data_IF_408946223449
#
_entry.id   IF_408946223449
#
_cell.length_a   1.000
_cell.length_b   1.000
_cell.length_c   1.000
_cell.angle_alpha   90.00
_cell.angle_beta   90.00
_cell.angle_gamma   90.00
#
_symmetry.space_group_name_H-M   'P 1'
#
loop_
_entity.id
_entity.type
_entity.pdbx_description
1 polymer ?
#
# COMPACT_ATOMS: atom_id res chain seq x y z
N UNK A 1 25.71 6.67 -27.96
CA UNK A 1 26.52 6.57 -26.45
C UNK A 1 25.60 7.90 -25.68
N UNK A 2 24.78 6.97 -24.44
CA UNK A 2 23.90 7.27 -23.53
C UNK A 2 24.63 7.23 -22.40
N UNK A 3 25.85 8.14 -21.66
CA UNK A 3 26.74 8.74 -20.73
C UNK A 3 25.42 8.96 -19.72
N UNK A 4 25.38 8.26 -18.57
CA UNK A 4 24.71 8.31 -17.20
C UNK A 4 25.04 9.33 -16.53
N UNK A 5 24.40 10.27 -15.98
CA UNK A 5 25.18 11.13 -15.43
C UNK A 5 24.20 11.40 -13.57
N UNK A 6 25.07 11.45 -12.98
CA UNK A 6 24.82 11.82 -11.13
C UNK A 6 25.33 12.41 -10.70
N UNK A 7 24.68 13.35 -9.71
CA UNK A 7 24.87 14.79 -8.94
C UNK A 7 24.82 14.54 -7.39
N UNK A 8 25.66 14.37 -6.63
CA UNK A 8 25.59 14.09 -5.33
C UNK A 8 25.79 15.62 -5.07
N UNK A 9 24.97 16.35 -4.42
CA UNK A 9 25.11 17.59 -3.43
C UNK A 9 24.81 17.06 -2.18
N UNK A 10 25.85 18.73 -1.08
CA UNK A 10 26.28 18.27 0.23
C UNK A 10 26.95 17.54 0.57
N UNK A 11 27.71 17.02 0.07
CA UNK A 11 29.13 16.20 0.53
C UNK A 11 29.94 17.20 1.10
N UNK A 12 31.01 17.15 2.30
CA UNK A 12 31.92 17.56 2.50
C UNK A 12 33.12 17.07 1.76
N UNK A 13 33.64 17.58 1.23
CA UNK A 13 34.75 17.50 0.25
C UNK A 13 35.93 17.50 0.96
N UNK A 14 36.19 18.45 1.78
CA UNK A 14 37.69 18.57 2.23
C UNK A 14 38.16 17.99 3.23
N UNK A 15 39.22 17.29 2.66
CA UNK A 15 40.20 16.20 3.08
C UNK A 15 40.10 14.83 2.93
N UNK A 16 38.95 14.38 1.90
CA UNK A 16 38.70 13.06 1.63
C UNK A 16 38.78 13.03 0.03
N UNK A 17 39.52 11.75 -0.68
CA UNK A 17 39.63 11.76 -1.71
C UNK A 17 38.23 10.61 -2.37
N UNK A 18 37.30 11.82 -2.87
CA UNK A 18 36.26 10.69 -3.81
C UNK A 18 36.53 10.26 -5.24
N UNK A 19 35.73 9.28 -5.24
CA UNK A 19 35.84 8.45 -6.50
C UNK A 19 34.47 7.65 -6.33
N UNK A 20 34.25 7.93 -8.17
CA UNK A 20 32.53 7.53 -8.74
C UNK A 20 33.50 5.92 -8.81
N UNK A 21 32.62 5.12 -8.18
CA UNK A 21 32.95 3.40 -8.31
C UNK A 21 31.45 2.57 -9.60
N UNK A 22 31.67 1.56 -10.10
CA UNK A 22 30.39 1.24 -10.48
C UNK A 22 30.64 -0.71 -9.98
N UNK A 23 29.92 -0.96 -9.85
CA UNK A 23 29.87 -2.54 -9.23
C UNK A 23 29.54 -3.67 -10.60
N UNK A 24 30.53 -4.16 -10.95
CA UNK A 24 30.21 -4.93 -12.45
C UNK A 24 30.61 -6.54 -11.73
N UNK A 25 29.93 -7.62 -12.29
CA UNK A 25 30.14 -8.72 -12.16
C UNK A 25 30.83 -9.18 -12.94
N UNK A 26 31.96 -9.79 -12.39
CA UNK A 26 33.30 -11.00 -13.12
C UNK A 26 33.73 -11.93 -12.52
N UNK A 27 33.40 -12.98 -13.04
CA UNK A 27 33.54 -14.64 -13.02
C UNK A 27 33.60 -14.95 -11.83
N UNK A 28 31.79 -14.64 -11.39
CA UNK A 28 31.26 -15.09 -10.03
C UNK A 28 31.44 -14.16 -8.80
N UNK A 29 32.38 -13.15 -9.00
CA UNK A 29 32.67 -12.28 -8.22
C UNK A 29 31.92 -11.16 -8.36
N UNK A 30 31.55 -10.07 -7.56
CA UNK A 30 31.28 -8.57 -7.53
C UNK A 30 32.39 -7.74 -7.29
N UNK A 31 32.86 -7.08 -8.28
CA UNK A 31 34.13 -6.24 -8.03
C UNK A 31 34.12 -4.66 -7.89
N UNK A 32 34.17 -3.90 -7.15
CA UNK A 32 33.63 -2.18 -7.87
C UNK A 32 35.26 -1.79 -8.53
N UNK A 33 34.55 -1.05 -9.54
CA UNK A 33 35.20 -0.30 -10.79
C UNK A 33 35.49 0.97 -10.95
N UNK A 34 36.40 1.88 -11.79
CA UNK A 34 36.61 3.49 -11.93
C UNK A 34 36.44 3.46 -13.65
N UNK A 35 37.20 2.17 -14.34
CA UNK A 35 36.97 2.54 -15.54
C UNK A 35 36.17 3.01 -16.78
N UNK A 36 34.76 2.89 -16.16
CA UNK A 36 34.34 3.79 -16.88
C UNK A 36 32.81 4.75 -16.32
N UNK A 37 33.64 5.66 -15.33
CA UNK A 37 32.87 6.77 -14.17
C UNK A 37 33.99 7.68 -14.61
N UNK A 38 33.52 8.88 -14.86
CA UNK A 38 34.55 10.19 -14.59
C UNK A 38 33.30 10.87 -13.32
N UNK A 39 34.32 10.67 -12.39
CA UNK A 39 34.12 11.76 -11.18
C UNK A 39 34.93 13.42 -11.23
N UNK A 40 33.78 14.19 -11.01
CA UNK A 40 34.18 15.62 -11.56
C UNK A 40 33.60 16.24 -10.11
N UNK A 41 34.59 17.51 -9.44
CA UNK A 41 34.13 17.89 -8.25
C UNK A 41 34.22 19.11 -8.74
N UNK A 42 32.54 19.85 -8.56
CA UNK A 42 31.88 21.11 -8.53
C UNK A 42 32.00 21.69 -7.25
N UNK A 43 33.15 22.27 -6.91
CA UNK A 43 33.16 22.96 -5.84
C UNK A 43 33.40 22.14 -4.40
N UNK A 44 33.13 22.78 -3.56
CA UNK A 44 33.55 22.40 -1.86
C UNK A 44 32.50 21.24 -1.62
N UNK A 45 31.41 21.48 -2.62
CA UNK A 45 29.94 20.82 -1.66
C UNK A 45 29.12 19.86 -2.75
N UNK A 46 29.45 19.61 -3.92
CA UNK A 46 28.95 18.55 -4.99
C UNK A 46 30.13 17.37 -5.85
N UNK A 47 29.43 16.40 -6.45
CA UNK A 47 30.16 15.72 -6.57
C UNK A 47 29.53 15.36 -8.07
N UNK A 48 30.26 14.82 -9.39
CA UNK A 48 29.43 14.85 -9.74
C UNK A 48 30.20 13.84 -10.96
N UNK A 49 29.16 12.78 -11.04
CA UNK A 49 29.82 11.09 -11.80
C UNK A 49 28.85 10.96 -13.01
N UNK A 50 29.99 10.48 -14.00
CA UNK A 50 29.47 10.35 -15.74
C UNK A 50 29.62 8.85 -16.08
N UNK A 51 28.93 7.96 -15.92
CA UNK A 51 29.30 7.00 -16.20
C UNK A 51 28.77 6.12 -17.54
N UNK A 52 29.64 5.20 -18.19
CA UNK A 52 28.71 4.62 -19.60
C UNK A 52 27.79 3.22 -19.37
N UNK A 53 27.97 2.89 -18.00
CA UNK A 53 27.04 2.02 -17.95
C UNK A 53 26.67 2.32 -16.60
N UNK A 54 25.17 1.86 -15.71
CA UNK A 54 24.81 2.49 -14.84
C UNK A 54 24.45 1.01 -14.05
N UNK A 55 25.21 0.27 -12.68
CA UNK A 55 24.63 -0.92 -12.05
C UNK A 55 23.44 -0.28 -11.22
N UNK A 56 22.60 -0.82 -11.39
CA UNK A 56 21.20 -1.11 -10.41
C UNK A 56 21.47 -0.16 -9.55
N UNK A 57 20.45 0.93 -9.68
CA UNK A 57 19.51 1.82 -8.65
C UNK A 57 17.89 1.30 -8.22
N UNK A 58 18.56 0.23 -7.32
CA UNK A 58 16.63 0.77 -6.34
C UNK A 58 16.91 1.49 -5.86
N UNK A 59 15.37 2.40 -6.11
CA UNK A 59 14.63 2.96 -5.26
C UNK A 59 13.56 3.08 -5.16
N UNK A 60 13.24 1.52 -4.32
CA UNK A 60 12.19 1.62 -3.10
C UNK A 60 12.54 1.86 -2.41
N UNK A 61 11.64 2.87 -2.01
CA UNK A 61 11.30 3.53 -0.54
C UNK A 61 12.85 4.14 -0.10
N UNK A 62 13.01 5.14 -0.51
CA UNK A 62 13.73 6.48 0.38
C UNK A 62 13.13 6.87 1.23
N UNK A 63 13.98 6.41 2.50
CA UNK A 63 13.15 7.05 3.53
C UNK A 63 13.41 8.95 4.05
N UNK A 64 14.11 10.06 2.98
CA UNK A 64 14.58 10.98 2.97
C UNK A 64 13.28 12.01 2.27
N UNK A 65 12.57 12.74 2.70
CA UNK A 65 11.44 13.33 2.29
C UNK A 65 11.51 14.32 0.89
N UNK A 66 11.09 13.18 -0.08
CA UNK A 66 11.88 13.76 -1.54
C UNK A 66 10.97 14.93 -1.48
N UNK A 67 11.41 16.35 -1.70
CA UNK A 67 11.18 17.96 -1.60
C UNK A 67 10.87 18.22 -3.23
N UNK A 68 11.06 17.48 -4.35
CA UNK A 68 10.56 17.21 -5.64
C UNK A 68 9.16 16.40 -5.45
N UNK A 69 8.08 17.05 -5.45
CA UNK A 69 6.86 16.67 -6.32
C UNK A 69 7.11 15.98 -7.70
N UNK A 70 7.90 14.74 -7.85
CA UNK A 70 7.84 13.71 -9.13
C UNK A 70 6.37 13.41 -9.48
N UNK A 71 6.41 14.58 -10.20
CA UNK A 71 4.90 14.84 -11.02
C UNK A 71 4.70 13.49 -12.02
N UNK A 72 5.47 12.65 -11.93
CA UNK A 72 5.44 11.24 -12.67
C UNK A 72 4.88 10.31 -11.75
N UNK A 73 5.30 10.23 -10.65
CA UNK A 73 4.66 9.41 -9.57
C UNK A 73 3.11 9.74 -9.25
N UNK A 74 2.73 11.22 -9.00
CA UNK A 74 1.37 11.97 -9.38
C UNK A 74 0.91 11.10 -10.27
N UNK A 75 0.94 11.46 -11.41
CA UNK A 75 0.42 11.23 -12.95
C UNK A 75 0.10 9.36 -13.01
N UNK A 76 0.91 8.80 -12.52
CA UNK A 76 0.84 7.12 -12.65
C UNK A 76 -0.28 7.12 -11.79
N UNK A 77 -0.11 7.68 -10.50
CA UNK A 77 -0.64 7.07 -9.07
C UNK A 77 -2.14 7.95 -9.92
N UNK A 78 -2.50 9.07 -10.20
CA UNK A 78 -4.32 9.19 -10.97
C UNK A 78 -4.16 8.03 -12.03
N UNK A 79 -3.70 7.77 -12.92
CA UNK A 79 -4.03 6.64 -14.05
C UNK A 79 -4.62 5.76 -13.53
N UNK A 80 -3.39 5.39 -12.60
CA UNK A 80 -3.99 3.60 -11.68
C UNK A 80 -5.29 3.72 -11.11
N UNK A 81 -5.61 4.76 -10.31
CA UNK A 81 -6.51 5.09 -9.74
C UNK A 81 -7.36 5.08 -10.30
N UNK A 82 -7.62 5.90 -11.22
CA UNK A 82 -9.14 6.12 -12.39
C UNK A 82 -9.60 4.87 -12.74
N UNK A 83 -8.30 3.71 -13.27
CA UNK A 83 -8.83 2.30 -13.53
C UNK A 83 -9.28 1.52 -13.01
N UNK A 84 -9.06 1.66 -11.51
CA UNK A 84 -9.37 0.94 -10.30
C UNK A 84 -10.61 1.46 -9.68
N UNK A 85 -11.02 2.74 -10.04
CA UNK A 85 -12.29 3.39 -9.83
C UNK A 85 -13.37 2.44 -10.59
N UNK A 86 -13.02 2.39 -12.24
CA UNK A 86 -13.54 2.16 -13.08
C UNK A 86 -14.01 0.58 -13.01
N UNK A 87 -12.81 -0.51 -12.47
CA UNK A 87 -13.12 -1.74 -12.20
C UNK A 87 -14.03 -1.97 -11.08
N UNK A 88 -14.32 -1.12 -10.02
CA UNK A 88 -14.72 -1.13 -8.28
C UNK A 88 -15.98 -1.17 -8.94
N UNK A 89 -16.57 0.24 -9.82
CA UNK A 89 -17.82 0.23 -10.29
C UNK A 89 -18.89 -0.65 -10.76
N UNK A 90 -17.70 -1.26 -11.57
CA UNK A 90 -17.95 -2.80 -12.53
C UNK A 90 -18.53 -3.90 -11.49
N UNK A 91 -17.63 -3.89 -10.71
CA UNK A 91 -17.62 -4.92 -9.83
C UNK A 91 -18.37 -4.66 -9.10
N UNK A 92 -18.92 -3.41 -8.33
CA UNK A 92 -19.74 -3.39 -7.24
C UNK A 92 -21.70 -3.31 -8.35
N UNK A 93 -21.42 -3.17 -9.09
CA UNK A 93 -22.92 -3.09 -10.17
C UNK A 93 -23.09 -4.77 -10.05
N UNK A 94 -21.72 -5.56 -10.68
CA UNK A 94 -21.89 -7.09 -10.68
C UNK A 94 -22.41 -7.89 -9.50
N UNK A 95 -22.11 -7.43 -8.38
CA UNK A 95 -22.35 -7.74 -6.93
C UNK A 95 -23.55 -7.02 -6.63
N UNK A 96 -24.28 -6.32 -6.85
CA UNK A 96 -25.42 -5.51 -6.33
C UNK A 96 -26.46 -6.23 -7.16
N UNK A 97 -26.23 -6.63 -8.67
CA UNK A 97 -27.05 -7.12 -9.53
C UNK A 97 -27.87 -8.83 -9.41
N UNK A 98 -26.25 -9.52 -8.87
CA UNK A 98 -26.24 -10.67 -8.88
C UNK A 98 -26.83 -10.90 -7.61
N UNK A 99 -26.21 -10.12 -6.41
CA UNK A 99 -26.77 -10.77 -4.97
C UNK A 99 -27.65 -10.73 -4.80
N UNK A 100 -28.35 -9.64 -5.43
CA UNK A 100 -30.27 -9.00 -5.32
C UNK A 100 -30.63 -10.16 -6.37
N UNK A 101 -30.37 -10.88 -6.59
CA UNK A 101 -31.12 -12.39 -7.76
C UNK A 101 -30.86 -13.47 -6.63
N UNK A 102 -29.88 -13.58 -5.88
CA UNK A 102 -29.74 -14.89 -5.12
C UNK A 102 -29.82 -15.02 -3.93
N UNK A 103 -29.95 -13.46 -3.37
CA UNK A 103 -30.48 -13.07 -1.52
C UNK A 103 -29.40 -14.00 -1.08
N UNK A 104 -27.81 -13.68 -1.19
CA UNK A 104 -27.12 -14.24 -0.44
C UNK A 104 -26.47 -13.30 0.51
N UNK A 105 -26.26 -13.51 1.33
CA UNK A 105 -25.69 -12.92 2.60
C UNK A 105 -24.24 -12.83 2.59
N UNK A 106 -23.57 -13.73 2.22
CA UNK A 106 -22.32 -13.77 2.06
C UNK A 106 -21.52 -12.92 1.46
N UNK A 107 -22.13 -11.76 0.95
CA UNK A 107 -21.64 -10.77 0.18
C UNK A 107 -21.56 -9.49 0.71
N UNK A 108 -21.96 -8.99 1.39
CA UNK A 108 -22.56 -7.89 2.23
C UNK A 108 -20.83 -7.13 2.43
N UNK A 109 -20.12 -8.37 3.19
CA UNK A 109 -18.34 -7.87 3.39
C UNK A 109 -18.05 -7.23 2.32
N UNK A 110 -18.07 -8.42 1.40
CA UNK A 110 -16.90 -7.56 0.06
C UNK A 110 -17.74 -6.67 -0.54
N UNK A 111 -18.97 -6.02 -0.84
CA UNK A 111 -19.38 -4.71 -0.70
C UNK A 111 -19.39 -3.29 -0.12
N UNK A 112 -18.71 -4.09 1.18
CA UNK A 112 -18.59 -3.13 2.33
C UNK A 112 -17.19 -2.64 1.83
N UNK A 113 -16.10 -3.22 1.50
CA UNK A 113 -14.72 -3.53 1.24
C UNK A 113 -15.21 -2.59 -0.33
N UNK A 114 -15.61 -3.04 -1.48
CA UNK A 114 -15.57 -1.86 -2.59
C UNK A 114 -15.80 -1.11 -2.73
N UNK A 115 -16.95 -0.35 -1.39
CA UNK A 115 -17.53 0.41 -1.31
C UNK A 115 -16.45 1.43 -1.01
N UNK A 116 -15.79 1.30 0.05
CA UNK A 116 -15.02 1.89 0.84
C UNK A 116 -14.15 2.30 0.45
N UNK A 117 -12.78 1.68 -0.53
CA UNK A 117 -12.30 1.99 -1.51
C UNK A 117 -12.39 2.65 -2.92
N UNK A 118 -13.83 2.20 -3.86
CA UNK A 118 -14.51 3.01 -4.41
C UNK A 118 -14.19 4.89 -3.87
N UNK A 119 -14.90 4.23 -2.22
CA UNK A 119 -15.11 6.18 -2.13
C UNK A 119 -14.02 6.99 -1.74
N UNK A 120 -12.79 6.33 -0.93
CA UNK A 120 -11.49 6.39 -0.71
C UNK A 120 -11.24 6.71 -2.06
N UNK A 121 -10.84 6.12 -3.09
CA UNK A 121 -10.08 6.71 -4.65
C UNK A 121 -10.84 7.77 -4.82
N UNK A 122 -12.17 8.62 -4.98
CA UNK A 122 -13.18 9.20 -5.64
C UNK A 122 -12.44 10.46 -4.68
N UNK A 123 -12.60 10.37 -3.26
CA UNK A 123 -11.93 10.99 -2.43
C UNK A 123 -10.15 11.66 -3.03
N UNK A 124 -9.42 10.72 -3.08
CA UNK A 124 -8.05 11.18 -3.79
C UNK A 124 -7.76 11.82 -4.77
N UNK A 125 -8.74 11.30 -5.51
CA UNK A 125 -8.63 11.88 -6.80
C UNK A 125 -9.74 13.41 -7.20
N UNK A 126 -10.26 13.56 -6.64
CA UNK A 126 -10.81 14.97 -6.45
C UNK A 126 -10.18 16.09 -5.36
N UNK A 127 -9.97 15.48 -4.24
CA UNK A 127 -9.87 16.04 -3.40
C UNK A 127 -8.27 16.93 -2.81
N UNK A 128 -7.51 15.90 -3.19
CA UNK A 128 -5.82 15.68 -3.10
C UNK A 128 -5.08 17.18 -3.19
N UNK A 129 -5.20 17.81 -4.40
CA UNK A 129 -5.26 19.27 -4.62
C UNK A 129 -6.20 20.64 -4.30
N UNK A 130 -6.72 20.27 -3.31
CA UNK A 130 -8.09 21.22 -2.88
C UNK A 130 -7.21 21.87 -1.58
N UNK A 131 -6.23 22.40 -1.98
CA UNK A 131 -5.21 23.08 -0.55
C UNK A 131 -5.75 24.57 -0.46
N UNK A 132 -6.80 25.67 -1.43
CA UNK A 132 -7.48 26.41 -1.01
C UNK A 132 -8.01 26.82 0.32
N UNK A 133 -8.45 25.84 0.97
CA UNK A 133 -9.24 25.88 2.01
C UNK A 133 -9.01 24.47 3.00
N UNK A 134 -8.04 25.05 4.29
CA UNK A 134 -7.73 24.29 5.51
C UNK A 134 -8.88 23.44 5.90
N UNK A 135 -10.19 24.15 6.38
CA UNK A 135 -10.65 23.15 6.49
C UNK A 135 -11.35 21.79 5.41
N UNK A 136 -11.61 22.16 4.21
CA UNK A 136 -12.08 21.23 3.71
C UNK A 136 -10.96 20.17 3.38
N UNK A 137 -9.19 20.53 3.60
CA UNK A 137 -8.48 19.85 3.14
C UNK A 137 -8.15 19.15 4.25
N UNK A 138 -8.51 19.31 5.77
CA UNK A 138 -8.48 18.54 6.91
C UNK A 138 -9.40 17.45 6.80
N UNK A 139 -10.75 17.69 5.84
CA UNK A 139 -11.81 16.87 6.11
C UNK A 139 -11.43 15.96 5.55
N UNK A 140 -11.00 15.91 3.65
CA UNK A 140 -10.59 15.03 2.82
C UNK A 140 -9.48 14.06 3.70
N UNK A 141 -8.53 14.48 4.37
CA UNK A 141 -7.46 13.73 4.68
C UNK A 141 -8.38 13.09 6.18
N UNK A 142 -9.09 13.50 6.81
CA UNK A 142 -9.48 12.62 7.74
C UNK A 142 -10.26 11.49 7.42
N UNK A 143 -11.37 12.06 6.18
CA UNK A 143 -12.03 10.79 5.11
C UNK A 143 -11.24 9.98 4.44
N UNK A 144 -10.85 10.18 4.05
CA UNK A 144 -9.83 9.55 3.22
C UNK A 144 -8.89 8.35 4.07
N UNK A 145 -8.63 9.12 5.40
CA UNK A 145 -7.94 8.07 6.32
C UNK A 145 -9.18 6.91 6.89
N UNK A 146 -10.23 7.51 7.25
CA UNK A 146 -11.26 6.88 7.87
C UNK A 146 -11.84 5.45 6.65
N UNK A 147 -11.94 5.81 5.15
CA UNK A 147 -12.63 5.16 4.57
C UNK A 147 -11.09 3.90 3.90
N UNK A 148 -10.02 4.52 4.11
CA UNK A 148 -8.51 3.29 3.97
C UNK A 148 -8.56 2.89 4.83
N UNK A 149 -8.88 2.84 6.28
CA UNK A 149 -8.66 1.83 7.42
C UNK A 149 -10.16 1.06 6.94
N UNK A 150 -11.22 1.22 6.72
CA UNK A 150 -12.53 0.35 6.94
C UNK A 150 -12.20 -0.48 5.93
N UNK A 151 -11.93 0.02 4.88
CA UNK A 151 -11.28 -1.24 3.95
C UNK A 151 -10.28 -2.18 4.53
N UNK A 152 -9.47 -1.74 5.12
CA UNK A 152 -8.46 -2.74 5.82
C UNK A 152 -9.12 -3.31 6.96
N UNK A 153 -10.19 -3.48 7.51
CA UNK A 153 -10.84 -3.85 8.68
C UNK A 153 -12.04 -4.64 7.60
N UNK A 154 -12.39 -3.86 6.63
CA UNK A 154 -13.08 -5.37 5.82
C UNK A 154 -12.12 -6.37 4.74
N UNK A 155 -11.38 -6.08 4.96
CA UNK A 155 -10.24 -7.24 4.21
C UNK A 155 -9.80 -8.28 5.33
N UNK A 156 -9.80 -8.00 7.08
CA UNK A 156 -9.55 -8.81 7.93
C UNK A 156 -11.01 -9.70 7.92
N UNK A 157 -12.16 -8.60 7.74
CA UNK A 157 -13.24 -9.50 8.53
C UNK A 157 -13.29 -10.45 6.91
N UNK A 158 -13.05 -10.13 5.65
CA UNK A 158 -13.42 -11.40 4.76
C UNK A 158 -12.38 -12.62 5.52
N UNK A 159 -10.95 -12.25 5.99
CA UNK A 159 -10.20 -13.15 6.15
C UNK A 159 -10.88 -13.82 7.53
N UNK A 160 -11.51 -13.11 8.22
CA UNK A 160 -12.57 -13.98 9.65
C UNK A 160 -13.29 -14.78 8.79
N UNK A 161 -14.12 -14.55 8.02
CA UNK A 161 -15.00 -15.20 7.32
C UNK A 161 -14.78 -16.23 6.76
N UNK A 162 -13.68 -16.48 5.80
CA UNK A 162 -12.83 -17.43 5.88
C UNK A 162 -12.10 -18.61 6.41
N UNK A 163 -11.30 -17.84 7.47
CA UNK A 163 -11.63 -18.80 8.41
C UNK A 163 -12.48 -19.53 8.93
N UNK A 164 -13.29 -19.03 9.75
CA UNK A 164 -14.63 -19.50 9.81
C UNK A 164 -14.84 -20.14 9.24
N UNK A 165 -15.37 -20.30 7.72
CA UNK A 165 -15.60 -21.57 6.96
C UNK A 165 -15.04 -22.59 7.01
N UNK A 166 -13.55 -22.35 7.50
CA UNK A 166 -13.13 -23.52 7.53
C UNK A 166 -12.75 -24.29 8.85
N UNK A 167 -13.01 -23.61 10.21
CA UNK A 167 -12.85 -24.64 11.68
C UNK A 167 -14.30 -24.62 11.20
N UNK A 168 -15.65 -24.41 11.28
CA UNK A 168 -17.15 -24.23 11.53
C UNK A 168 -17.79 -24.65 10.10
N UNK A 169 -17.03 -25.75 9.34
CA UNK A 169 -18.13 -26.10 7.95
C UNK A 169 -19.45 -26.17 8.09
N UNK A 170 -20.03 -26.65 8.85
CA UNK A 170 -21.48 -26.71 9.38
C UNK A 170 -22.15 -25.54 9.61
N UNK A 171 -21.43 -24.35 10.04
CA UNK A 171 -22.07 -22.40 9.93
C UNK A 171 -22.36 -22.36 8.17
N UNK A 172 -23.87 -22.20 8.23
CA UNK A 172 -24.28 -21.66 6.61
C UNK A 172 -24.32 -20.07 6.29
N UNK A 173 -24.70 -19.10 7.67
CA UNK A 173 -25.00 -17.54 7.49
C UNK A 173 -23.68 -17.01 7.88
N UNK A 174 -23.44 -16.44 7.08
CA UNK A 174 -22.17 -14.93 7.51
C UNK A 174 -23.00 -14.34 8.80
N UNK A 175 -21.68 -14.07 9.49
CA UNK A 175 -21.40 -13.48 10.68
C UNK A 175 -21.77 -11.95 10.69
N UNK A 176 -22.36 -10.89 9.28
CA UNK A 176 -22.65 -9.76 8.47
C UNK A 176 -22.42 -8.98 9.81
N UNK A 177 -23.73 -9.00 10.96
CA UNK A 177 -24.72 -8.62 11.37
C UNK A 177 -23.20 -7.77 12.51
N UNK A 178 -22.67 -9.01 13.02
CA UNK A 178 -21.58 -8.36 13.99
C UNK A 178 -20.40 -7.83 13.12
N UNK A 179 -19.87 -8.37 11.99
CA UNK A 179 -18.72 -7.57 11.31
C UNK A 179 -18.64 -6.16 10.92
N UNK A 180 -20.12 -5.90 10.45
CA UNK A 180 -20.22 -4.68 9.80
C UNK A 180 -20.23 -3.50 10.94
N UNK A 181 -20.43 -3.22 11.96
CA UNK A 181 -20.59 -2.85 13.21
C UNK A 181 -19.08 -2.51 13.50
N UNK A 182 -18.22 -3.70 13.54
CA UNK A 182 -16.53 -3.67 13.50
C UNK A 182 -15.79 -3.12 12.51
N UNK A 183 -16.65 -3.29 11.25
CA UNK A 183 -15.72 -2.54 10.41
C UNK A 183 -15.37 -1.24 9.81
N UNK A 184 -16.93 -0.66 10.54
CA UNK A 184 -16.71 0.97 10.42
C UNK A 184 -16.81 1.97 12.30
N UNK A 185 -17.37 0.91 12.91
CA UNK A 185 -16.95 1.29 14.30
C UNK A 185 -15.22 1.62 14.69
N UNK A 186 -14.90 0.75 14.29
CA UNK A 186 -13.34 0.40 14.87
C UNK A 186 -12.30 1.54 14.12
N UNK A 187 -12.73 1.86 12.42
CA UNK A 187 -11.59 3.05 12.06
C UNK A 187 -12.20 4.45 12.49
N UNK A 188 -13.69 4.65 12.43
CA UNK A 188 -14.31 5.50 13.54
C UNK A 188 -13.68 5.88 14.88
N UNK A 189 -13.29 5.29 15.69
CA UNK A 189 -13.02 5.45 16.75
C UNK A 189 -11.31 5.85 17.20
N UNK A 190 -11.37 5.02 15.66
CA UNK A 190 -9.41 5.42 15.17
C UNK A 190 -9.07 6.87 15.16
N UNK A 191 -9.69 7.21 14.16
CA UNK A 191 -10.31 8.23 13.94
C UNK A 191 -10.14 9.47 14.86
N UNK A 192 -11.41 9.41 15.45
CA UNK A 192 -11.82 10.39 16.66
C UNK A 192 -11.20 10.43 18.07
N UNK A 193 -10.14 9.42 18.19
CA UNK A 193 -8.71 9.40 18.72
C UNK A 193 -7.63 10.26 18.36
N UNK A 194 -7.57 10.02 17.24
CA UNK A 194 -6.61 10.52 16.45
C UNK A 194 -6.72 12.56 16.83
N UNK A 195 -8.03 12.67 15.81
CA UNK A 195 -8.31 13.98 15.93
C UNK A 195 -8.23 14.56 17.41
N UNK A 196 -9.11 14.09 18.17
CA UNK A 196 -8.71 14.22 20.02
C UNK A 196 -6.92 14.35 20.46
N UNK A 197 -6.19 13.71 20.03
CA UNK A 197 -4.63 13.62 20.50
C UNK A 197 -3.95 15.15 19.36
N UNK A 198 -4.35 14.79 18.17
CA UNK A 198 -3.61 15.72 17.17
C UNK A 198 -4.77 16.63 16.10
N UNK A 199 -5.49 17.37 16.87
CA UNK A 199 -6.02 18.13 15.90
C UNK A 199 -5.31 18.97 14.55
N UNK A 200 -4.16 19.22 14.46
CA UNK A 200 -3.58 20.10 14.26
C UNK A 200 -2.46 19.67 13.11
N UNK A 201 -2.59 17.58 13.09
CA UNK A 201 -1.93 17.20 12.10
C UNK A 201 -2.63 16.67 10.61
N UNK A 202 -3.82 16.82 11.39
CA UNK A 202 -4.67 17.01 9.55
C UNK A 202 -4.93 17.98 8.75
N UNK A 203 -3.40 17.58 7.39
CA UNK A 203 -4.14 19.07 6.59
C UNK A 203 -2.80 19.32 6.37
N UNK A 204 -1.65 19.47 5.42
CA UNK A 204 -0.57 20.40 5.64
C UNK A 204 -0.83 21.53 4.34
N UNK A 205 0.34 22.52 4.46
CA UNK A 205 -0.38 23.78 3.55
C UNK A 205 0.05 23.19 1.89
N UNK A 206 0.88 22.19 1.77
CA UNK A 206 1.17 21.65 0.09
C UNK A 206 0.37 20.44 -0.18
N UNK A 207 -0.01 19.55 1.08
CA UNK A 207 -0.83 17.98 0.53
C UNK A 207 -2.37 18.19 1.45
N UNK A 208 -3.11 17.54 0.97
CA UNK A 208 -4.60 17.47 2.11
C UNK A 208 -3.99 16.13 2.56
N UNK A 209 -3.10 15.53 3.03
CA UNK A 209 -2.53 14.27 3.80
C UNK A 209 -2.37 14.60 5.44
N UNK A 210 -2.34 13.46 6.16
CA UNK A 210 -1.63 13.53 7.54
C UNK A 210 -0.59 14.23 7.42
N UNK A 211 -0.03 15.20 8.15
CA UNK A 211 1.03 15.75 8.54
C UNK A 211 2.15 14.90 9.62
N UNK A 212 3.50 15.01 8.82
CA UNK A 212 3.92 13.57 9.01
C UNK A 212 5.34 13.80 10.90
N UNK A 213 4.78 15.01 11.37
CA UNK A 213 4.58 15.38 12.38
C UNK A 213 4.53 14.67 13.57
N UNK A 214 5.40 14.47 14.54
CA UNK A 214 5.47 13.57 16.07
C UNK A 214 4.65 12.52 16.02
N UNK A 215 4.62 11.88 15.08
CA UNK A 215 4.64 10.01 15.12
C UNK A 215 3.03 9.81 14.68
N UNK A 216 2.21 10.84 14.21
CA UNK A 216 0.97 10.73 14.51
C UNK A 216 0.49 9.40 12.55
N UNK A 217 1.49 9.45 11.76
CA UNK A 217 2.04 7.99 11.68
C UNK A 217 1.43 6.93 11.64
N UNK A 218 1.99 6.79 12.73
CA UNK A 218 1.45 5.62 13.98
C UNK A 218 0.26 4.81 14.15
N UNK A 219 -0.54 6.03 13.94
CA UNK A 219 -1.87 5.79 14.34
C UNK A 219 -2.56 5.66 12.91
N UNK A 220 -2.21 5.15 11.77
CA UNK A 220 -2.69 4.28 10.55
C UNK A 220 -1.98 3.39 10.20
N UNK A 221 -0.23 3.89 10.39
CA UNK A 221 0.71 2.21 9.74
C UNK A 221 0.20 1.51 10.88
N UNK A 222 0.30 1.70 12.23
CA UNK A 222 0.43 0.33 13.36
C UNK A 222 -0.99 -0.54 13.15
N UNK A 223 -2.21 0.17 12.85
CA UNK A 223 -3.17 -0.68 12.16
C UNK A 223 -3.78 -1.31 11.24
N UNK A 224 -2.44 -1.07 10.25
CA UNK A 224 -2.50 -1.27 8.73
C UNK A 224 -1.06 -2.32 9.00
N UNK A 225 -0.77 -2.22 9.56
CA UNK A 225 0.58 -3.63 9.80
C UNK A 225 0.02 -4.81 10.76
N UNK A 226 -0.72 -4.61 11.40
CA UNK A 226 -2.33 -5.46 12.41
C UNK A 226 -2.83 -6.11 11.25
N UNK A 227 -3.68 -5.66 10.29
CA UNK A 227 -4.50 -6.36 9.89
C UNK A 227 -3.85 -6.89 8.47
N UNK A 228 -2.82 -6.29 8.38
CA UNK A 228 -1.68 -7.08 7.14
C UNK A 228 -1.44 -8.48 7.62
N UNK A 229 -0.55 -8.63 8.76
CA UNK A 229 -0.24 -9.71 9.27
C UNK A 229 -1.26 -10.63 9.26
N UNK A 230 -2.61 -10.45 10.04
CA UNK A 230 -3.75 -10.84 10.49
C UNK A 230 -4.10 -11.82 8.94
N UNK A 231 -4.21 -10.93 8.03
CA UNK A 231 -4.42 -11.25 6.78
C UNK A 231 -3.50 -12.29 5.54
N UNK A 232 -2.54 -12.11 6.40
CA UNK A 232 -1.05 -13.32 5.86
C UNK A 232 -1.27 -14.78 6.79
N UNK A 233 -1.41 -14.65 8.17
CA UNK A 233 -1.60 -15.98 8.64
C UNK A 233 -2.85 -16.60 7.93
N UNK A 234 -4.02 -16.06 7.70
CA UNK A 234 -5.01 -16.50 7.49
C UNK A 234 -4.91 -17.21 6.23
N UNK A 235 -4.10 -16.45 5.57
CA UNK A 235 -3.29 -17.15 3.71
C UNK A 235 -3.10 -18.03 4.12
N UNK A 236 -2.11 -18.47 4.81
CA UNK A 236 -1.62 -19.61 4.71
C UNK A 236 -1.87 -20.56 5.47
N UNK A 237 -2.70 -20.53 6.24
CA UNK A 237 -3.68 -21.57 7.02
C UNK A 237 -4.52 -21.95 5.81
N UNK A 238 -5.16 -20.98 5.38
CA UNK A 238 -5.98 -21.82 3.71
C UNK A 238 -5.28 -22.30 3.22
N UNK A 239 -4.19 -21.69 2.47
CA UNK A 239 -3.19 -22.54 1.64
C UNK A 239 -2.76 -24.04 1.92
N UNK A 240 -2.64 -23.69 3.27
CA UNK A 240 -1.99 -25.22 3.63
C UNK A 240 -3.58 -26.52 4.13
N UNK A 241 -4.69 -25.83 4.26
CA UNK A 241 -5.71 -26.65 4.19
C UNK A 241 -6.40 -27.00 3.21
N UNK A 242 -6.25 -26.16 1.93
CA UNK A 242 -6.23 -26.65 0.82
C UNK A 242 -5.06 -27.66 0.09
N UNK A 243 -3.63 -27.47 0.11
CA UNK A 243 -3.16 -28.21 -0.05
C UNK A 243 -2.97 -29.73 0.56
N UNK A 244 -3.53 -29.89 2.12
CA UNK A 244 -4.09 -31.03 2.98
C UNK A 244 -4.64 -31.52 2.39
N UNK A 245 -6.02 -30.87 1.49
CA UNK A 245 -7.29 -31.63 1.24
C UNK A 245 -6.85 -32.41 -0.09
N UNK A 246 -5.96 -31.74 -1.17
CA UNK A 246 -5.44 -32.48 -1.91
C UNK A 246 -4.56 -33.85 -2.08
N UNK A 247 -4.09 -33.67 -1.54
CA UNK A 247 -2.93 -34.54 -0.98
C UNK A 247 -4.18 -35.97 -0.17
N UNK A 248 -5.41 -35.77 0.52
CA UNK A 248 -6.36 -36.98 0.77
C UNK A 248 -6.83 -36.99 -0.52
N UNK A 249 -7.42 -36.20 -1.20
CA UNK A 249 -7.73 -36.59 -2.27
C UNK A 249 -7.50 -37.40 -3.57
N UNK A 250 -6.05 -37.15 -3.34
CA UNK A 250 -5.04 -38.25 -4.09
C UNK A 250 -5.33 -39.29 -3.45
N UNK A 251 -5.09 -39.48 -2.23
CA UNK A 251 -5.05 -40.54 -1.43
C UNK A 251 -6.35 -41.78 -1.78
N UNK A 252 -7.21 -41.02 -1.67
CA UNK A 252 -8.57 -41.40 -1.32
C UNK A 252 -8.93 -42.39 -3.03
N UNK A 253 -8.43 -41.69 -4.24
CA UNK A 253 -8.70 -41.95 -5.78
C UNK A 253 -7.75 -43.28 -5.45
N UNK A 254 -6.14 -43.23 -5.32
CA UNK A 254 -5.05 -44.44 -5.38
C UNK A 254 -5.59 -45.60 -4.51
N UNK A 255 -7.02 -45.43 -3.71
CA UNK A 255 -7.47 -46.53 -3.01
C UNK A 255 -8.81 -47.22 -3.49
N UNK A 256 -9.55 -46.43 -4.33
CA UNK A 256 -10.31 -46.90 -5.25
C UNK A 256 -10.02 -47.51 -6.44
N UNK A 257 -8.95 -47.54 -7.03
CA UNK A 257 -8.12 -48.36 -8.25
C UNK A 257 -7.56 -49.44 -7.87
N UNK A 258 -7.39 -49.74 -6.40
CA UNK A 258 -6.80 -51.07 -6.37
C UNK A 258 -7.60 -52.16 -5.52
#
# INVERSE_FOLDING_TARGET
>A
NNKVEITFKNLMTQGYEIRCEVLVHERNTLLWTDKDCITSTEGDTSVRCVCSHLSVFSILMSLHPAHTTDTRLVKLTKVGLSISVVCLSIALGVFVYVFKSMNVDKAVIHICLCCSLLISSLIFLLGIEATNHKLLCKAVAASLQYFLLAAQFSMMAEGFQLLSLIIFPFRTKSNWTFLVPVIFGTPLLVLIISMAVASDGFGTSEVCWIANDKGLKWAFVGPVIGVVSFNAIVLLIVLKTIVGMDKVRAADTKAKIK
#
